data_IF_754778309109
#
_entry.id   IF_754778309109
#
_cell.length_a   1.000
_cell.length_b   1.000
_cell.length_c   1.000
_cell.angle_alpha   90.00
_cell.angle_beta   90.00
_cell.angle_gamma   90.00
#
_symmetry.space_group_name_H-M   'P 1'
#
loop_
_entity.id
_entity.type
_entity.pdbx_description
1 polymer ?
#
# COMPACT_ATOMS: atom_id res chain seq x y z
N UNK A 1 17.00 21.97 9.20
CA UNK A 1 17.13 22.18 7.67
C UNK A 1 16.02 22.45 6.58
N UNK A 2 16.20 23.08 5.70
CA UNK A 2 15.18 22.80 4.86
C UNK A 2 15.85 23.08 3.18
N UNK A 3 15.64 21.93 2.63
CA UNK A 3 16.08 21.31 1.82
C UNK A 3 15.39 22.19 0.51
N UNK A 4 15.64 22.79 -0.67
CA UNK A 4 15.53 24.04 -1.86
C UNK A 4 14.57 22.87 -2.70
N UNK A 5 13.85 23.31 -2.93
CA UNK A 5 12.51 22.56 -3.97
C UNK A 5 13.53 21.76 -5.12
N UNK A 6 14.28 22.64 -6.19
CA UNK A 6 15.05 22.05 -6.67
C UNK A 6 16.26 20.92 -6.45
N UNK A 7 16.42 21.25 -5.21
CA UNK A 7 17.32 19.81 -4.50
C UNK A 7 16.51 18.23 -4.49
N UNK A 8 15.12 18.51 -3.57
CA UNK A 8 14.28 17.88 -3.45
C UNK A 8 13.94 17.03 -4.97
N UNK A 9 13.80 17.83 -6.07
CA UNK A 9 13.22 17.12 -7.33
C UNK A 9 14.37 16.77 -8.09
N UNK A 10 15.30 17.00 -8.16
CA UNK A 10 16.67 16.30 -8.21
C UNK A 10 16.97 15.17 -8.08
N UNK A 11 16.83 14.83 -6.62
CA UNK A 11 16.89 14.04 -6.27
C UNK A 11 15.84 13.10 -5.86
N UNK A 12 14.25 13.15 -6.15
CA UNK A 12 13.01 12.12 -6.44
C UNK A 12 13.60 11.87 -8.06
N UNK A 13 14.00 12.83 -9.02
CA UNK A 13 14.38 12.47 -10.51
C UNK A 13 15.34 11.01 -10.39
N UNK A 14 15.85 10.95 -8.98
CA UNK A 14 17.03 9.93 -9.42
C UNK A 14 16.22 8.32 -8.68
N UNK A 15 15.38 8.80 -8.24
CA UNK A 15 14.22 7.66 -8.02
C UNK A 15 13.37 6.81 -8.81
N UNK A 16 13.41 7.89 -10.04
CA UNK A 16 12.73 7.46 -11.13
C UNK A 16 13.21 7.08 -12.19
N UNK A 17 12.82 6.48 -13.15
CA UNK A 17 13.41 6.07 -14.46
C UNK A 17 13.87 6.74 -15.02
N UNK A 18 15.27 6.93 -15.69
CA UNK A 18 15.91 5.59 -15.99
C UNK A 18 16.65 4.76 -15.17
N UNK A 19 17.10 5.58 -14.16
CA UNK A 19 18.49 5.24 -13.19
C UNK A 19 17.45 4.69 -11.75
N UNK A 20 16.56 4.74 -11.67
CA UNK A 20 15.75 3.84 -10.45
C UNK A 20 16.33 3.04 -9.12
N UNK A 21 17.54 4.27 -8.48
CA UNK A 21 18.49 4.16 -7.35
C UNK A 21 17.69 3.64 -6.26
N UNK A 22 18.14 2.90 -5.63
CA UNK A 22 17.49 3.36 -4.23
C UNK A 22 17.69 4.12 -2.98
N UNK A 23 16.67 4.08 -2.36
CA UNK A 23 16.79 5.09 -1.47
C UNK A 23 18.44 4.99 -0.41
N UNK A 24 18.85 4.29 -0.24
CA UNK A 24 19.77 3.53 0.65
C UNK A 24 21.02 4.39 -0.27
N UNK A 25 20.88 4.29 -1.89
CA UNK A 25 22.44 4.96 -3.10
C UNK A 25 22.19 6.01 -2.77
N UNK A 26 21.19 6.66 -3.00
CA UNK A 26 20.81 7.90 -2.77
C UNK A 26 21.21 8.94 -1.23
N UNK A 27 20.80 8.24 -0.04
CA UNK A 27 20.89 8.74 1.10
C UNK A 27 22.43 8.97 1.23
N UNK A 28 23.38 7.46 0.79
CA UNK A 28 24.79 7.66 1.06
C UNK A 28 25.71 8.96 -0.28
N UNK A 29 24.70 8.67 -1.08
CA UNK A 29 25.33 9.82 -2.14
C UNK A 29 25.43 11.64 -2.14
N UNK A 30 24.47 11.41 -1.70
CA UNK A 30 23.70 13.01 -1.23
C UNK A 30 23.95 13.61 0.47
N UNK A 31 23.63 12.68 1.42
CA UNK A 31 24.40 12.82 2.26
C UNK A 31 23.12 13.22 3.22
N UNK A 32 21.72 12.51 2.81
CA UNK A 32 20.88 12.68 3.53
C UNK A 32 19.95 11.72 4.06
N UNK A 33 19.66 12.01 5.12
CA UNK A 33 19.44 10.70 5.92
C UNK A 33 18.26 10.06 5.01
N UNK A 34 17.18 8.80 5.10
CA UNK A 34 16.59 8.12 4.01
C UNK A 34 15.56 8.34 4.94
N UNK A 35 15.46 8.37 6.47
CA UNK A 35 13.94 8.95 6.54
C UNK A 35 13.09 10.17 5.95
N UNK A 36 14.26 11.38 5.24
CA UNK A 36 13.85 12.33 4.31
C UNK A 36 13.55 12.03 3.39
N UNK A 37 14.70 11.36 2.66
CA UNK A 37 14.09 10.56 1.17
C UNK A 37 12.69 9.68 0.70
N UNK A 38 12.38 9.19 2.04
CA UNK A 38 11.44 8.37 2.38
C UNK A 38 9.91 9.53 2.38
N UNK A 39 10.09 10.47 3.48
CA UNK A 39 9.03 11.18 3.63
C UNK A 39 8.87 11.97 2.36
N UNK A 40 10.17 12.57 1.09
CA UNK A 40 10.01 13.07 0.05
C UNK A 40 8.94 12.01 -0.77
N UNK A 41 9.43 10.87 -0.62
CA UNK A 41 8.80 9.95 -1.97
C UNK A 41 7.45 9.80 -1.49
N UNK A 42 6.88 9.66 -0.46
CA UNK A 42 5.84 9.83 0.53
C UNK A 42 4.53 10.80 0.05
N UNK A 43 5.33 12.43 0.25
CA UNK A 43 4.86 13.54 -0.84
C UNK A 43 4.74 13.74 -2.02
N UNK A 44 5.62 12.77 -3.04
CA UNK A 44 5.66 12.40 -4.36
C UNK A 44 4.59 11.63 -4.71
N UNK A 45 4.26 10.78 -3.90
CA UNK A 45 2.75 10.07 -3.74
C UNK A 45 1.87 10.46 -3.57
N UNK A 46 1.56 11.29 -2.75
CA UNK A 46 0.55 11.82 -2.73
C UNK A 46 0.14 13.09 -3.41
N UNK A 47 1.21 13.07 -3.88
CA UNK A 47 1.05 14.29 -5.69
C UNK A 47 0.69 13.17 -6.89
N UNK A 48 0.48 11.92 -6.86
CA UNK A 48 0.08 11.00 -8.02
C UNK A 48 1.33 10.86 -8.71
N UNK A 49 2.87 11.13 -8.31
CA UNK A 49 4.07 10.09 -8.81
C UNK A 49 3.98 9.07 -8.37
N UNK A 50 3.93 7.83 -9.52
CA UNK A 50 4.51 6.78 -9.21
C UNK A 50 5.93 6.19 -9.34
N UNK A 51 6.41 6.35 -8.00
CA UNK A 51 7.41 6.44 -7.32
C UNK A 51 7.60 4.68 -6.84
N UNK A 52 8.61 3.85 -7.25
CA UNK A 52 8.80 2.82 -6.48
C UNK A 52 9.08 2.73 -4.97
N UNK A 53 8.75 1.97 -4.14
CA UNK A 53 9.18 2.07 -2.98
C UNK A 53 10.41 1.02 -3.13
N UNK A 54 11.89 1.43 -2.55
CA UNK A 54 13.21 1.42 -2.99
C UNK A 54 13.70 -0.33 -2.80
N UNK A 55 12.11 -1.32 -2.80
CA UNK A 55 12.31 -2.19 -3.32
C UNK A 55 11.56 -2.77 -4.41
N UNK A 56 12.84 -3.31 -5.45
CA UNK A 56 12.02 -3.57 -6.20
C UNK A 56 10.96 -4.88 -6.33
N UNK A 57 10.38 -4.95 -5.38
CA UNK A 57 9.54 -5.96 -4.56
C UNK A 57 7.67 -5.64 -4.81
N UNK A 58 7.14 -6.29 -5.17
CA UNK A 58 5.81 -6.08 -5.05
C UNK A 58 5.03 -5.65 -4.12
N UNK A 59 5.90 -6.33 -3.04
CA UNK A 59 5.58 -5.37 -1.67
C UNK A 59 5.43 -4.14 -1.25
N UNK A 60 6.27 -3.33 -2.23
CA UNK A 60 6.10 -2.04 -2.14
C UNK A 60 5.48 -1.13 -2.60
N UNK A 61 4.46 -1.94 -3.57
CA UNK A 61 3.49 -1.35 -4.90
C UNK A 61 2.28 -1.41 -3.28
N UNK A 62 1.61 -0.28 -3.58
CA UNK A 62 -0.02 0.21 -2.63
C UNK A 62 -0.94 -0.34 -3.27
N UNK A 63 -1.99 -0.69 -2.88
CA UNK A 63 -3.22 -0.94 -3.97
C UNK A 63 -3.34 0.12 -5.00
N UNK A 64 -3.44 0.89 -4.78
CA UNK A 64 -3.59 2.15 -5.66
C UNK A 64 -2.58 2.39 -6.21
N UNK A 65 -1.28 2.05 -6.51
CA UNK A 65 0.18 2.23 -6.92
C UNK A 65 -0.43 0.52 -8.15
N UNK A 66 -0.73 0.33 -7.60
CA UNK A 66 -0.83 -1.66 -8.53
C UNK A 66 -2.05 -0.89 -9.97
N UNK A 67 -3.58 -0.63 -8.85
CA UNK A 67 -4.48 -0.75 -9.83
C UNK A 67 -3.95 1.07 -11.01
N UNK A 68 -3.27 2.09 -10.73
CA UNK A 68 -2.61 2.59 -11.20
C UNK A 68 -1.77 2.27 -12.59
N UNK A 69 -1.06 1.04 -12.29
CA UNK A 69 0.21 0.34 -13.17
C UNK A 69 -0.78 -0.33 -14.17
N UNK A 70 -2.02 -0.89 -13.70
CA UNK A 70 -2.83 -1.66 -14.63
C UNK A 70 -3.62 -0.92 -15.48
N UNK A 71 -4.17 0.52 -15.35
CA UNK A 71 -4.81 1.41 -16.04
C UNK A 71 -3.86 1.96 -16.99
N UNK A 72 -2.80 2.48 -16.63
CA UNK A 72 -1.93 3.15 -17.80
C UNK A 72 -1.15 1.49 -18.33
N UNK A 73 -1.06 0.32 -18.19
CA UNK A 73 -0.36 -0.20 -19.34
C UNK A 73 -1.54 -1.20 -19.80
N UNK A 74 -2.99 -0.86 -19.76
CA UNK A 74 -3.91 -1.65 -20.36
C UNK A 74 -4.23 -1.32 -22.09
N UNK A 75 -3.68 0.00 -22.26
CA UNK A 75 -3.36 0.00 -23.58
C UNK A 75 -1.77 -0.44 -24.62
N UNK A 76 -1.01 -0.73 -23.73
CA UNK A 76 -0.14 -0.70 -24.35
C UNK A 76 0.27 -2.44 -24.52
N UNK A 77 0.79 -3.17 -25.57
CA UNK A 77 1.28 -3.99 -26.53
C UNK A 77 2.64 -4.68 -25.62
N UNK A 78 2.44 -6.14 -25.75
CA UNK A 78 3.48 -6.75 -25.09
C UNK A 78 4.78 -6.22 -24.98
N UNK A 79 5.31 -5.48 -25.67
CA UNK A 79 7.04 -5.30 -25.71
C UNK A 79 6.39 -4.23 -25.48
N UNK A 80 5.96 -3.21 -25.12
CA UNK A 80 5.93 -1.96 -24.39
C UNK A 80 5.45 -2.04 -23.00
N UNK A 81 4.56 -3.14 -22.59
CA UNK A 81 4.56 -3.60 -21.46
C UNK A 81 5.77 -4.19 -21.02
N UNK A 82 6.96 -4.86 -21.24
CA UNK A 82 7.98 -5.51 -21.55
C UNK A 82 8.91 -4.15 -20.56
N UNK A 83 9.01 -3.43 -21.78
CA UNK A 83 9.95 -1.99 -21.29
C UNK A 83 9.40 -1.76 -20.44
N UNK A 84 8.05 -1.01 -20.07
CA UNK A 84 7.62 -0.08 -19.24
C UNK A 84 8.33 -0.92 -17.62
N UNK A 85 7.41 -2.72 -17.07
CA UNK A 85 8.19 -3.35 -16.65
C UNK A 85 9.36 -3.46 -15.92
N UNK A 86 10.33 -3.98 -17.28
CA UNK A 86 11.87 -3.45 -17.08
C UNK A 86 12.17 -2.12 -16.06
N UNK A 87 11.58 -0.74 -16.65
CA UNK A 87 12.38 0.05 -16.04
C UNK A 87 11.24 0.38 -14.83
N UNK A 88 10.49 -0.11 -14.11
CA UNK A 88 10.09 -0.14 -12.91
C UNK A 88 10.41 -1.70 -12.00
N UNK A 89 11.26 -2.37 -12.17
CA UNK A 89 11.75 -3.33 -11.81
C UNK A 89 10.56 -4.42 -11.41
N UNK A 90 9.59 -4.48 -12.17
CA UNK A 90 8.10 -5.53 -12.07
C UNK A 90 8.67 -6.14 -13.66
N UNK A 91 7.40 -7.47 -13.26
CA UNK A 91 7.30 -8.47 -14.43
C UNK A 91 5.86 -8.06 -15.19
N UNK A 92 6.02 -8.72 -16.45
CA UNK A 92 4.28 -8.59 -17.17
C UNK A 92 3.37 -9.46 -16.34
N UNK A 93 3.87 -10.36 -15.99
CA UNK A 93 3.18 -11.64 -14.84
C UNK A 93 2.66 -10.92 -14.13
N UNK A 94 3.32 -9.60 -13.10
CA UNK A 94 2.90 -9.27 -11.90
C UNK A 94 1.83 -8.41 -12.06
N UNK A 95 1.92 -7.66 -13.49
CA UNK A 95 0.74 -6.58 -13.98
C UNK A 95 -0.76 -7.15 -14.40
N UNK A 96 -0.59 -8.89 -15.13
CA UNK A 96 -1.20 -9.80 -15.25
C UNK A 96 -2.33 -9.94 -13.81
N UNK A 97 -1.21 -10.61 -13.11
CA UNK A 97 -2.20 -10.63 -11.52
C UNK A 97 -3.11 -9.69 -10.97
N UNK A 98 -2.67 -8.67 -10.90
CA UNK A 98 -2.80 -7.13 -10.47
C UNK A 98 -4.02 -6.76 -11.21
N UNK A 99 -3.66 -7.09 -12.74
CA UNK A 99 -5.36 -6.86 -13.71
C UNK A 99 -6.45 -8.01 -13.01
N UNK A 100 -6.16 -8.89 -13.01
CA UNK A 100 -7.03 -9.91 -12.72
C UNK A 100 -7.67 -9.78 -11.16
N UNK A 101 -7.06 -9.65 -9.90
CA UNK A 101 -6.80 -9.25 -8.72
C UNK A 101 -8.40 -7.60 -9.09
N UNK A 102 -8.48 -6.82 -9.63
CA UNK A 102 -8.84 -5.82 -9.99
C UNK A 102 -10.17 -5.80 -10.52
N UNK A 103 -10.42 -6.91 -11.79
CA UNK A 103 -11.88 -7.77 -12.01
C UNK A 103 -12.26 -8.52 -11.29
N UNK A 104 -11.40 -9.04 -10.22
CA UNK A 104 -12.69 -10.18 -9.52
C UNK A 104 -12.20 -9.64 -8.36
N UNK A 105 -12.35 -8.41 -7.74
CA UNK A 105 -12.71 -7.16 -6.75
C UNK A 105 -13.96 -7.04 -6.35
N UNK A 106 -14.45 -7.14 -7.20
CA UNK A 106 -16.12 -7.15 -6.75
C UNK A 106 -17.05 -8.10 -6.83
N UNK A 107 -16.30 -9.31 -7.18
CA UNK A 107 -16.64 -10.78 -6.31
C UNK A 107 -16.68 -11.18 -5.26
N UNK A 108 -15.19 -10.56 -5.01
CA UNK A 108 -14.57 -10.91 -3.54
C UNK A 108 -15.70 -9.94 -2.31
N UNK A 109 -16.17 -8.88 -2.51
CA UNK A 109 -16.52 -8.10 -2.31
C UNK A 109 -18.02 -8.78 -1.37
N UNK A 110 -18.47 -8.85 -2.56
CA UNK A 110 -19.90 -9.68 -2.81
C UNK A 110 -20.16 -10.79 -2.05
N UNK A 111 -19.06 -11.68 -1.69
CA UNK A 111 -18.69 -13.11 -1.32
C UNK A 111 -18.67 -12.83 0.28
N UNK A 112 -18.10 -11.78 0.21
CA UNK A 112 -18.20 -11.40 1.87
C UNK A 112 -18.88 -10.73 2.62
N UNK A 113 -19.83 -10.10 1.89
CA UNK A 113 -20.88 -9.23 2.52
C UNK A 113 -21.92 -9.98 2.26
N UNK A 114 -22.06 -11.31 1.61
CA UNK A 114 -23.10 -12.35 1.52
C UNK A 114 -22.90 -13.14 2.69
N UNK A 115 -21.35 -13.50 3.18
CA UNK A 115 -20.79 -14.12 4.31
C UNK A 115 -21.58 -13.46 5.53
N UNK A 116 -20.89 -12.46 5.61
CA UNK A 116 -21.42 -11.56 6.97
C UNK A 116 -22.89 -11.26 7.10
N UNK A 117 -23.76 -11.20 5.97
CA UNK A 117 -25.35 -11.68 6.15
C UNK A 117 -25.66 -13.11 6.85
N UNK A 118 -24.76 -13.73 5.88
CA UNK A 118 -25.15 -15.33 6.25
C UNK A 118 -24.11 -15.74 8.11
N UNK A 119 -22.89 -14.86 8.33
CA UNK A 119 -22.68 -14.67 9.71
C UNK A 119 -24.04 -14.82 10.84
N UNK A 120 -24.18 -16.42 11.02
CA UNK A 120 -25.56 -16.16 12.68
C UNK A 120 -24.52 -14.61 13.66
N UNK A 121 -26.06 -14.26 13.95
CA UNK A 121 -25.58 -12.82 14.50
C UNK A 121 -25.38 -13.94 16.39
N UNK A 122 -24.18 -13.42 16.21
CA UNK A 122 -23.19 -14.07 18.03
C UNK A 122 -24.18 -13.28 18.75
N UNK A 123 -25.96 -13.64 19.29
CA UNK A 123 -26.12 -12.83 20.87
C UNK A 123 -25.26 -13.46 21.61
N UNK A 124 -24.13 -12.59 22.23
CA UNK A 124 -23.23 -12.55 23.32
C UNK A 124 -24.67 -12.36 24.55
N UNK A 125 -25.45 -13.74 24.24
CA UNK A 125 -26.24 -13.87 25.70
C UNK A 125 -25.32 -13.96 27.27
N UNK A 126 -25.15 -12.68 27.38
CA UNK A 126 -24.42 -12.60 28.26
C UNK A 126 -25.56 -12.52 29.45
N UNK A 127 -25.70 -14.19 30.11
CA UNK A 127 -26.00 -14.52 31.27
C UNK A 127 -26.12 -13.47 32.14
N UNK A 128 -26.98 -13.00 32.70
CA UNK A 128 -27.60 -12.02 33.74
C UNK A 128 -27.20 -12.93 35.09
N UNK A 129 -25.67 -12.42 35.26
CA UNK A 129 -24.33 -12.28 36.51
C UNK A 129 -25.17 -11.93 37.49
N UNK A 130 -25.52 -12.94 38.73
CA UNK A 130 -26.13 -12.89 39.79
C UNK A 130 -25.41 -12.00 40.41
N UNK A 131 -25.64 -10.72 40.40
CA UNK A 131 -24.96 -9.42 41.15
C UNK A 131 -25.49 -8.74 41.78
N UNK A 132 -27.00 -9.15 42.10
CA UNK A 132 -28.18 -8.02 42.53
C UNK A 132 -28.75 -8.80 43.71
N UNK A 133 -27.92 -9.69 44.57
CA UNK A 133 -28.52 -10.35 45.85
C UNK A 133 -27.51 -10.49 46.89
N UNK A 134 -26.44 -10.59 46.59
CA UNK A 134 -25.25 -10.89 47.56
C UNK A 134 -24.54 -9.51 47.97
N UNK A 135 -24.37 -8.45 47.42
CA UNK A 135 -23.39 -7.40 47.81
C UNK A 135 -23.60 -6.26 48.79
N UNK A 136 -24.75 -6.93 48.98
CA UNK A 136 -24.89 -5.90 50.48
C UNK A 136 -25.32 -6.22 51.95
N UNK A 137 -24.50 -7.71 51.54
CA UNK A 137 -25.08 -8.66 53.24
C UNK A 137 -23.39 -8.69 53.88
N UNK A 138 -22.11 -8.43 53.02
CA UNK A 138 -21.26 -8.49 53.31
C UNK A 138 -20.27 -7.11 53.95
N UNK A 139 -21.35 -5.90 54.14
CA UNK A 139 -20.66 -4.59 54.49
C UNK A 139 -21.24 -3.96 55.78
N UNK A 140 -22.12 -5.01 56.13
CA UNK A 140 -22.90 -5.10 57.50
C UNK A 140 -22.73 -6.24 58.44
N UNK A 141 -21.78 -6.47 58.72
CA UNK A 141 -20.81 -7.27 60.18
C UNK A 141 -19.54 -7.30 60.30
#
# INVERSE_FOLDING_TARGET
>A
MRYSAERKEAVLKKMLPPNNRSIREIAEEEGISEATLYNWRKAARAEGRLLPDGDQTPAGWTAADKFAAVVETAALNEAELSAWCRGRGLYPEQIRQWRQACEQANDWDRTQNERLRQAPSVRIDVAPRMWDSNWNQERAN
#
